data_IF_410731639238
#
_entry.id   IF_410731639238
#
_cell.length_a   1.000
_cell.length_b   1.000
_cell.length_c   1.000
_cell.angle_alpha   90.00
_cell.angle_beta   90.00
_cell.angle_gamma   90.00
#
_symmetry.space_group_name_H-M   'P 1'
#
loop_
_entity.id
_entity.type
_entity.pdbx_description
1 polymer ?
#
# COMPACT_ATOMS: atom_id res chain seq x y z
N UNK A 1 29.40 4.37 -14.51
CA UNK A 1 28.38 5.08 -15.71
C UNK A 1 29.73 4.82 -17.07
N UNK A 2 28.58 4.38 -17.84
CA UNK A 2 29.51 4.02 -19.12
C UNK A 2 28.72 4.95 -20.40
N UNK A 3 29.46 6.11 -21.25
CA UNK A 3 28.46 6.83 -21.77
C UNK A 3 29.20 6.58 -23.03
N UNK A 4 28.22 6.24 -24.30
CA UNK A 4 29.36 6.47 -25.66
C UNK A 4 28.01 7.38 -26.48
N UNK A 5 28.22 8.20 -27.67
CA UNK A 5 27.06 8.68 -28.24
C UNK A 5 25.67 9.25 -27.94
N UNK A 6 25.59 9.74 -26.70
CA UNK A 6 24.52 10.50 -25.77
C UNK A 6 23.67 9.29 -24.97
N UNK A 7 24.61 7.90 -24.76
CA UNK A 7 23.60 7.12 -24.20
C UNK A 7 24.48 6.42 -23.46
N UNK A 8 23.75 5.73 -22.35
CA UNK A 8 24.81 4.93 -21.24
C UNK A 8 24.27 4.25 -20.05
N UNK A 9 24.74 3.74 -19.31
CA UNK A 9 24.57 2.90 -18.53
C UNK A 9 24.77 3.10 -17.06
N UNK A 10 24.18 3.23 -16.02
CA UNK A 10 24.54 3.23 -14.69
C UNK A 10 24.07 1.93 -13.55
N UNK A 11 25.12 1.34 -13.15
CA UNK A 11 24.73 0.69 -12.02
C UNK A 11 25.25 0.48 -10.58
N UNK A 12 24.20 0.30 -9.69
CA UNK A 12 24.54 0.48 -8.44
C UNK A 12 24.03 -0.74 -7.73
N UNK A 13 24.91 -0.63 -6.24
CA UNK A 13 23.80 -1.64 -5.31
C UNK A 13 24.08 -1.04 -4.28
N UNK A 14 22.73 -1.25 -3.45
CA UNK A 14 22.30 -1.03 -1.96
C UNK A 14 22.03 -2.10 -1.39
N UNK A 15 21.86 -1.99 -0.13
CA UNK A 15 21.60 -2.95 1.15
C UNK A 15 20.64 -2.48 1.91
N UNK A 16 19.18 -2.62 1.90
CA UNK A 16 18.19 -2.46 2.95
C UNK A 16 18.53 -2.95 4.36
N UNK A 17 18.99 -2.47 5.11
CA UNK A 17 18.68 -2.75 6.14
C UNK A 17 17.72 -3.03 7.58
N UNK A 18 16.79 -2.05 6.75
CA UNK A 18 15.45 -1.64 7.63
C UNK A 18 14.44 -2.09 7.04
N UNK A 19 13.15 -2.88 7.70
CA UNK A 19 12.03 -3.26 6.62
C UNK A 19 11.56 -1.81 5.81
N UNK A 20 11.01 -1.54 4.93
CA UNK A 20 10.16 -0.69 4.58
C UNK A 20 10.48 -0.51 2.72
N UNK A 21 9.09 0.07 2.42
CA UNK A 21 9.07 0.27 1.01
C UNK A 21 9.70 1.20 0.37
N UNK A 22 10.65 1.25 -0.18
CA UNK A 22 11.48 2.17 -1.14
C UNK A 22 11.23 2.78 -2.19
N UNK A 23 11.26 4.09 -2.88
CA UNK A 23 11.35 4.78 -4.07
C UNK A 23 12.93 5.02 -4.32
N UNK A 24 13.36 4.41 -5.69
CA UNK A 24 14.41 4.75 -5.85
C UNK A 24 13.93 6.01 -7.17
N UNK A 25 14.64 7.02 -7.05
CA UNK A 25 14.95 8.03 -7.90
C UNK A 25 16.01 8.30 -8.88
N UNK A 26 16.34 8.25 -9.96
CA UNK A 26 17.22 7.74 -10.80
C UNK A 26 17.41 9.55 -11.82
N UNK A 27 18.39 10.32 -11.28
CA UNK A 27 18.36 11.56 -11.53
C UNK A 27 19.66 11.97 -12.58
N UNK A 28 19.61 12.18 -14.21
CA UNK A 28 20.54 12.26 -15.02
C UNK A 28 20.98 14.24 -14.97
N UNK A 29 21.88 14.52 -15.12
CA UNK A 29 21.99 15.85 -15.14
C UNK A 29 22.94 16.35 -16.37
N UNK A 30 22.64 17.21 -17.49
CA UNK A 30 23.23 17.34 -18.27
C UNK A 30 23.89 18.96 -18.20
N UNK A 31 25.20 18.97 -19.10
CA UNK A 31 26.14 20.05 -18.49
C UNK A 31 25.60 21.54 -19.12
N UNK A 32 24.36 21.53 -19.69
CA UNK A 32 23.39 22.33 -20.12
C UNK A 32 22.48 22.90 -19.07
N UNK A 33 22.52 22.42 -17.47
CA UNK A 33 21.53 22.27 -16.44
C UNK A 33 20.27 21.69 -16.98
N UNK A 34 20.18 21.03 -17.44
CA UNK A 34 18.53 19.97 -18.26
C UNK A 34 19.10 18.62 -17.25
N UNK A 35 18.07 18.36 -16.32
CA UNK A 35 17.95 17.15 -16.03
C UNK A 35 16.67 16.05 -16.13
N UNK A 36 16.85 15.20 -15.93
CA UNK A 36 15.71 13.79 -16.68
C UNK A 36 15.83 13.16 -15.54
N UNK A 37 14.67 13.12 -14.56
CA UNK A 37 14.18 11.48 -13.40
C UNK A 37 13.69 11.00 -13.70
N UNK A 38 13.84 9.61 -13.28
CA UNK A 38 13.16 8.35 -13.51
C UNK A 38 12.95 7.71 -11.89
N UNK A 39 11.34 7.66 -11.75
CA UNK A 39 11.24 6.69 -10.69
C UNK A 39 11.14 4.76 -10.60
N UNK A 40 11.73 3.94 -9.60
CA UNK A 40 11.08 3.11 -9.99
C UNK A 40 10.59 2.83 -8.30
N UNK A 41 9.29 2.15 -8.69
CA UNK A 41 8.65 1.91 -7.50
C UNK A 41 7.81 0.29 -7.50
N UNK A 42 8.49 -1.07 -6.70
CA UNK A 42 9.00 -0.83 -5.30
C UNK A 42 9.80 -1.49 -5.03
N UNK A 43 11.06 -0.98 -4.07
CA UNK A 43 11.66 -2.04 -3.60
C UNK A 43 11.34 -1.75 -2.14
N UNK A 44 11.17 -3.41 -2.22
CA UNK A 44 10.41 -3.46 -1.06
C UNK A 44 11.43 -4.18 0.12
N UNK A 45 11.80 -3.96 1.02
CA UNK A 45 12.67 -4.76 2.30
C UNK A 45 11.93 -5.56 3.28
N UNK A 46 11.23 -6.42 3.41
CA UNK A 46 10.78 -7.52 4.61
C UNK A 46 11.32 -7.84 5.45
N UNK A 47 10.80 -8.29 7.01
CA UNK A 47 11.61 -9.49 7.26
C UNK A 47 10.38 -10.72 7.56
N UNK A 48 10.60 -11.51 7.29
CA UNK A 48 9.56 -12.74 6.98
C UNK A 48 9.49 -13.40 8.41
N UNK A 49 9.83 -12.82 9.19
CA UNK A 49 10.11 -13.42 10.85
C UNK A 49 9.26 -12.55 11.82
N UNK A 50 9.36 -11.26 10.81
CA UNK A 50 8.92 -10.19 11.22
C UNK A 50 7.70 -10.11 12.39
N UNK A 51 7.32 -8.36 11.96
CA UNK A 51 5.54 -8.05 12.28
C UNK A 51 4.85 -8.76 11.07
N UNK A 52 3.52 -8.52 11.69
CA UNK A 52 2.42 -8.66 11.32
C UNK A 52 1.36 -7.81 11.43
N UNK A 53 -0.04 -7.82 11.13
CA UNK A 53 -0.67 -6.77 11.11
C UNK A 53 -2.31 -7.40 10.93
N UNK A 54 -2.88 -6.91 11.88
CA UNK A 54 -4.42 -7.00 12.19
C UNK A 54 -5.71 -5.45 12.27
N UNK A 55 -6.69 -5.87 11.89
CA UNK A 55 -7.15 -4.66 11.75
C UNK A 55 -8.59 -4.96 11.28
N UNK A 56 -9.55 -3.96 11.76
CA UNK A 56 -10.88 -3.67 11.54
C UNK A 56 -12.04 -2.76 11.84
N UNK A 57 -12.89 -2.42 11.05
CA UNK A 57 -13.35 -0.75 11.82
C UNK A 57 -13.95 -0.25 10.33
N UNK A 58 -13.87 1.40 10.24
CA UNK A 58 -14.33 1.70 9.09
C UNK A 58 -14.07 3.32 9.17
N UNK A 59 -13.80 3.83 7.54
CA UNK A 59 -13.65 5.38 7.59
C UNK A 59 -14.88 5.86 6.87
N UNK A 60 -14.70 6.68 6.77
CA UNK A 60 -15.47 7.93 5.68
C UNK A 60 -14.70 8.11 4.58
N UNK A 61 -15.63 7.35 3.99
CA UNK A 61 -15.19 7.64 1.95
C UNK A 61 -14.71 8.93 1.78
N UNK A 62 -14.12 9.57 1.62
CA UNK A 62 -14.11 10.86 0.61
C UNK A 62 -14.92 10.59 -0.76
N UNK A 63 -15.32 12.39 -1.37
CA UNK A 63 -15.54 12.76 -2.36
C UNK A 63 -14.32 12.04 -3.53
N UNK A 64 -14.47 11.65 -4.40
CA UNK A 64 -13.53 10.85 -5.70
C UNK A 64 -13.09 9.72 -5.56
N UNK A 65 -12.98 9.38 -4.01
CA UNK A 65 -11.81 7.83 -3.57
C UNK A 65 -13.30 6.54 -4.57
N UNK A 66 -14.12 6.61 -5.27
CA UNK A 66 -14.89 5.77 -6.02
C UNK A 66 -14.74 6.30 -7.71
N UNK A 67 -14.05 5.81 -8.53
CA UNK A 67 -13.60 6.26 -9.59
C UNK A 67 -15.43 6.26 -10.60
N UNK A 68 -15.81 5.12 -10.43
CA UNK A 68 -17.08 5.00 -11.50
C UNK A 68 -18.25 6.08 -11.18
N UNK A 69 -18.29 6.43 -10.12
CA UNK A 69 -19.15 7.71 -9.34
C UNK A 69 -18.67 8.51 -8.41
N UNK A 70 -17.68 9.50 -8.32
CA UNK A 70 -16.92 10.60 -7.93
C UNK A 70 -18.07 11.50 -6.81
N UNK A 71 -19.07 10.92 -7.11
CA UNK A 71 -20.18 11.49 -6.31
C UNK A 71 -20.59 11.05 -4.81
N UNK A 72 -20.17 9.72 -4.68
CA UNK A 72 -20.45 8.65 -3.85
C UNK A 72 -19.39 8.98 -2.22
N UNK A 73 -20.12 9.20 -1.14
CA UNK A 73 -19.50 9.53 -0.01
C UNK A 73 -20.01 8.96 1.14
N UNK A 74 -19.59 8.46 2.35
CA UNK A 74 -20.21 7.87 3.47
C UNK A 74 -18.96 6.56 4.12
N UNK A 75 -19.63 5.99 4.88
CA UNK A 75 -18.97 4.74 5.63
C UNK A 75 -19.23 3.60 4.85
N UNK A 76 -17.37 3.65 4.99
CA UNK A 76 -16.76 2.11 3.98
C UNK A 76 -16.44 1.57 5.40
N UNK A 77 -16.81 0.16 5.36
CA UNK A 77 -16.16 -0.90 6.06
C UNK A 77 -15.13 -1.76 5.75
N UNK A 78 -14.40 -2.36 6.70
CA UNK A 78 -12.73 -3.53 6.45
C UNK A 78 -12.81 -4.30 7.86
N UNK A 79 -11.48 -5.32 7.08
CA UNK A 79 -11.39 -6.55 7.82
C UNK A 79 -10.12 -7.01 7.23
N UNK A 80 -9.26 -7.21 8.31
CA UNK A 80 -8.00 -7.34 7.31
C UNK A 80 -6.99 -8.38 8.42
N UNK A 81 -6.46 -9.40 8.46
CA UNK A 81 -5.06 -9.87 8.86
C UNK A 81 -3.91 -10.07 7.71
N UNK A 82 -2.97 -9.62 8.06
CA UNK A 82 -1.92 -10.54 6.86
C UNK A 82 -0.34 -10.45 7.33
N UNK A 83 0.01 -11.70 7.29
CA UNK A 83 1.17 -12.53 8.12
C UNK A 83 2.12 -13.31 6.90
N UNK A 84 3.50 -13.06 7.60
CA UNK A 84 4.74 -14.25 6.83
C UNK A 84 4.03 -15.73 8.06
N UNK A 85 3.58 -16.84 7.21
CA UNK A 85 3.83 -17.95 8.12
C UNK A 85 5.15 -18.37 8.55
N UNK A 86 5.39 -19.13 9.28
CA UNK A 86 7.04 -19.58 9.38
C UNK A 86 7.32 -20.31 8.63
N UNK A 87 8.47 -19.63 7.48
CA UNK A 87 9.05 -20.49 6.76
C UNK A 87 8.78 -20.11 5.15
N UNK A 88 7.84 -18.89 5.23
CA UNK A 88 6.84 -18.58 4.24
C UNK A 88 7.72 -17.04 3.43
N UNK A 89 7.94 -17.28 2.31
CA UNK A 89 8.93 -15.62 1.34
C UNK A 89 7.13 -15.16 0.77
N UNK A 90 5.79 -15.60 1.22
CA UNK A 90 4.82 -14.97 0.67
C UNK A 90 3.90 -14.81 1.85
N UNK A 91 3.49 -13.74 2.11
CA UNK A 91 2.51 -13.61 3.40
C UNK A 91 0.83 -13.88 3.12
N UNK A 92 0.30 -14.55 4.17
CA UNK A 92 -1.15 -15.00 3.84
C UNK A 92 -2.19 -14.11 4.64
N UNK A 93 -3.58 -14.31 4.29
CA UNK A 93 -4.69 -13.71 5.37
C UNK A 93 -5.75 -13.14 4.95
N UNK A 94 -6.57 -12.38 5.29
CA UNK A 94 -7.62 -11.61 4.74
C UNK A 94 -8.04 -10.53 4.68
N UNK A 95 -8.01 -10.09 3.27
CA UNK A 95 -8.35 -8.53 3.85
C UNK A 95 -9.60 -8.54 2.77
N UNK A 96 -10.67 -7.72 3.25
CA UNK A 96 -12.18 -7.39 3.11
C UNK A 96 -12.50 -5.83 3.19
N UNK A 97 -13.21 -4.87 2.19
CA UNK A 97 -13.42 -3.84 2.33
C UNK A 97 -14.72 -3.32 1.78
N UNK A 98 -15.21 -2.83 2.19
CA UNK A 98 -16.98 -3.08 1.76
C UNK A 98 -17.31 -1.33 1.76
N UNK A 99 -17.53 -1.10 0.81
CA UNK A 99 -18.15 0.21 0.30
C UNK A 99 -19.94 0.18 -0.23
N UNK A 100 -20.46 -0.46 0.74
CA UNK A 100 -22.21 -0.47 0.26
C UNK A 100 -22.93 0.05 -0.76
N UNK A 101 -22.63 1.62 -0.52
CA UNK A 101 -23.37 2.74 -1.16
C UNK A 101 -22.83 3.01 -2.62
N UNK A 102 -21.95 2.11 -3.14
CA UNK A 102 -21.39 2.25 -4.47
C UNK A 102 -21.40 0.24 -4.89
N UNK A 103 -21.88 -0.39 -4.28
CA UNK A 103 -21.94 -1.57 -4.44
C UNK A 103 -20.83 -2.59 -3.96
N UNK A 104 -19.96 -2.11 -3.73
CA UNK A 104 -17.97 -2.51 -3.98
C UNK A 104 -18.05 -3.38 -2.81
N UNK A 105 -17.86 -5.05 -3.08
CA UNK A 105 -17.59 -5.27 -2.15
C UNK A 105 -16.00 -6.17 -2.45
N UNK A 106 -14.85 -5.83 -1.97
CA UNK A 106 -13.67 -6.46 -2.32
C UNK A 106 -13.57 -7.33 -0.89
N UNK A 107 -12.82 -8.62 -1.71
CA UNK A 107 -12.29 -9.77 -1.21
C UNK A 107 -11.29 -9.82 -1.54
N UNK A 108 -9.48 -10.14 -0.95
CA UNK A 108 -8.37 -10.56 -1.17
C UNK A 108 -8.43 -12.05 -1.64
N UNK A 109 -7.87 -12.59 -2.74
CA UNK A 109 -7.34 -13.68 -3.09
C UNK A 109 -5.93 -14.20 -3.32
N UNK A 110 -5.48 -13.11 -2.57
CA UNK A 110 -3.20 -13.51 -2.79
C UNK A 110 -2.61 -12.70 -2.55
N UNK A 111 -1.77 -12.52 -1.92
CA UNK A 111 -0.85 -11.58 -1.48
C UNK A 111 0.72 -11.70 -2.37
N UNK A 112 0.96 -10.52 -2.29
CA UNK A 112 2.51 -10.15 -3.06
C UNK A 112 3.19 -10.20 -1.75
N UNK A 113 3.94 -9.40 -0.95
CA UNK A 113 4.26 -8.97 0.13
C UNK A 113 3.58 -8.45 1.33
N UNK A 114 4.12 -8.08 2.47
CA UNK A 114 3.95 -7.51 3.45
C UNK A 114 5.39 -6.56 4.21
N UNK A 115 5.46 -5.26 4.27
CA UNK A 115 6.26 -4.56 5.66
C UNK A 115 5.59 -3.92 6.80
N UNK A 116 5.76 -4.34 7.44
CA UNK A 116 6.10 -3.57 8.75
C UNK A 116 6.87 -2.75 9.26
N UNK A 117 7.35 -1.38 9.42
CA UNK A 117 8.12 -0.73 9.65
C UNK A 117 7.69 0.20 10.78
N UNK A 118 8.02 -0.06 12.21
CA UNK A 118 7.19 0.72 13.19
C UNK A 118 6.19 0.62 13.22
N UNK A 119 4.86 2.17 13.28
CA UNK A 119 4.11 1.86 13.36
C UNK A 119 3.11 1.36 11.94
N UNK A 120 3.51 1.49 11.23
CA UNK A 120 3.18 1.13 9.69
C UNK A 120 3.52 -0.19 9.14
N UNK A 121 2.19 -0.85 8.49
CA UNK A 121 2.23 -1.79 7.41
C UNK A 121 1.79 -1.37 6.59
N UNK A 122 2.35 -1.70 5.16
CA UNK A 122 1.80 -2.15 3.64
C UNK A 122 1.87 -3.05 3.25
N UNK A 123 1.03 -3.33 2.77
CA UNK A 123 0.76 -4.93 1.52
C UNK A 123 0.02 -4.78 0.69
N UNK A 124 0.21 -5.66 -0.54
CA UNK A 124 -0.04 -5.40 -1.31
C UNK A 124 -0.75 -6.92 -2.50
N UNK A 125 -1.31 -7.19 -3.51
CA UNK A 125 -1.86 -8.05 -3.62
C UNK A 125 -3.03 -8.38 -4.69
N UNK A 126 -4.15 -9.39 -4.43
CA UNK A 126 -4.68 -9.45 -5.79
C UNK A 126 -6.03 -9.89 -5.12
N UNK A 127 -7.28 -9.65 -5.62
CA UNK A 127 -8.67 -9.87 -5.06
C UNK A 127 -9.81 -10.00 -6.10
N UNK A 128 -10.94 -10.14 -5.35
CA UNK A 128 -12.54 -9.40 -6.56
C UNK A 128 -13.24 -9.03 -5.81
N UNK A 129 -13.95 -7.95 -6.91
CA UNK A 129 -15.08 -7.07 -6.50
C UNK A 129 -15.85 -8.31 -6.64
N UNK A 130 -16.99 -8.48 -5.25
CA UNK A 130 -18.24 -9.14 -5.54
C UNK A 130 -18.38 -10.46 -6.46
N UNK A 131 -17.16 -10.90 -5.80
CA UNK A 131 -16.87 -12.52 -6.05
C UNK A 131 -16.58 -12.50 -7.61
N UNK A 132 -16.11 -11.90 -8.43
CA UNK A 132 -16.16 -11.76 -9.57
C UNK A 132 -14.89 -10.55 -10.12
N UNK A 133 -13.90 -10.68 -11.15
CA UNK A 133 -12.55 -10.44 -11.52
C UNK A 133 -11.41 -10.43 -10.87
N UNK A 134 -10.57 -10.01 -11.20
CA UNK A 134 -9.08 -9.92 -10.57
C UNK A 134 -8.52 -9.08 -10.45
N UNK A 135 -8.14 -7.66 -9.32
CA UNK A 135 -8.21 -6.52 -8.82
C UNK A 135 -6.98 -6.62 -8.33
N UNK A 136 -6.07 -5.58 -8.66
CA UNK A 136 -4.95 -5.41 -7.77
C UNK A 136 -5.42 -4.50 -6.55
N UNK A 137 -4.55 -4.82 -5.91
CA UNK A 137 -5.04 -3.89 -4.51
C UNK A 137 -3.77 -3.35 -3.61
N UNK A 138 -3.62 -2.13 -2.77
CA UNK A 138 -2.59 -1.63 -2.04
C UNK A 138 -3.15 -1.30 -0.61
N UNK A 139 -3.01 -1.77 0.12
CA UNK A 139 -3.41 -1.33 1.68
C UNK A 139 -2.60 -0.96 2.70
N UNK A 140 -2.46 0.13 3.37
CA UNK A 140 -1.80 0.85 4.47
C UNK A 140 -1.94 1.40 5.27
N UNK A 141 -1.74 0.52 6.62
CA UNK A 141 -2.59 0.59 8.38
C UNK A 141 -1.09 1.51 8.89
N UNK A 142 -1.93 2.37 9.76
CA UNK A 142 -1.36 2.39 10.54
C UNK A 142 -1.43 2.35 11.99
N UNK A 143 -1.09 1.82 12.99
CA UNK A 143 -1.35 1.64 14.51
C UNK A 143 -0.71 2.98 14.89
N UNK A 144 -2.12 3.85 15.24
CA UNK A 144 -1.63 4.86 16.05
C UNK A 144 -1.26 4.42 17.42
N UNK A 145 -1.10 3.63 18.20
CA UNK A 145 -1.13 3.22 19.47
C UNK A 145 0.91 2.88 19.62
N UNK A 146 1.78 3.06 18.36
CA UNK A 146 2.57 2.80 18.18
C UNK A 146 3.62 4.11 18.24
N UNK A 147 4.90 4.09 18.50
CA UNK A 147 5.36 5.10 19.03
C UNK A 147 5.81 5.49 17.04
N UNK A 148 5.84 6.47 16.98
CA UNK A 148 5.46 6.81 15.33
C UNK A 148 3.86 7.28 14.61
N UNK A 149 3.07 6.59 15.48
CA UNK A 149 1.95 6.08 14.68
C UNK A 149 0.80 7.82 14.90
N UNK A 150 1.12 8.09 15.98
CA UNK A 150 0.52 9.52 15.86
C UNK A 150 -0.45 9.48 17.08
N UNK A 151 -1.07 8.60 17.57
CA UNK A 151 -1.73 8.62 19.15
C UNK A 151 -3.35 8.15 18.10
N UNK A 152 -3.62 7.72 16.28
CA UNK A 152 -4.83 7.41 16.15
C UNK A 152 -4.47 6.96 14.95
N UNK A 153 -5.37 5.48 14.72
CA UNK A 153 -5.40 4.77 13.81
C UNK A 153 -5.22 5.21 12.11
N UNK A 154 -4.79 4.90 11.32
CA UNK A 154 -5.21 5.54 9.56
C UNK A 154 -5.16 4.35 9.13
N UNK A 155 -6.36 4.33 8.20
CA UNK A 155 -5.95 3.42 6.57
C UNK A 155 -6.74 4.25 5.31
N UNK A 156 -5.49 3.42 4.37
CA UNK A 156 -5.90 3.65 3.50
C UNK A 156 -5.91 2.03 2.65
N UNK A 157 -6.77 2.18 1.29
CA UNK A 157 -6.84 1.17 0.49
C UNK A 157 -7.15 1.73 -0.75
N UNK A 158 -6.52 1.31 -2.02
CA UNK A 158 -6.14 1.46 -2.94
C UNK A 158 -6.24 0.22 -3.80
N UNK A 159 -7.23 0.42 -4.93
CA UNK A 159 -7.66 -0.97 -5.80
C UNK A 159 -7.82 -0.51 -7.13
N UNK A 160 -7.11 -1.36 -7.80
CA UNK A 160 -7.26 -1.18 -9.18
C UNK A 160 -7.42 -1.87 -10.01
N UNK A 161 -7.96 -2.32 -11.51
CA UNK A 161 -8.14 -3.27 -12.75
C UNK A 161 -6.98 -3.96 -12.76
N UNK A 162 -6.81 -5.19 -13.66
CA UNK A 162 -5.76 -5.96 -13.73
C UNK A 162 -4.67 -4.84 -15.04
N UNK A 163 -5.80 -4.13 -15.32
CA UNK A 163 -4.51 -2.69 -16.62
C UNK A 163 -4.37 -1.90 -16.00
N UNK A 164 -3.91 -1.73 -14.43
CA UNK A 164 -3.99 -0.16 -13.58
C UNK A 164 -4.70 0.49 -13.65
N UNK A 165 -6.07 0.30 -13.76
CA UNK A 165 -6.73 1.46 -14.25
C UNK A 165 -7.84 1.63 -12.56
N UNK A 166 -7.73 2.73 -12.46
CA UNK A 166 -8.33 3.12 -10.61
C UNK A 166 -9.51 2.57 -10.50
N UNK A 167 -10.05 1.92 -9.98
CA UNK A 167 -11.48 1.87 -9.05
C UNK A 167 -11.83 2.35 -7.74
N UNK A 168 -10.78 2.07 -6.58
CA UNK A 168 -10.98 3.14 -5.30
C UNK A 168 -10.23 3.54 -5.02
N UNK A 169 -9.53 4.12 -4.28
CA UNK A 169 -8.47 5.43 -3.80
C UNK A 169 -9.20 5.87 -2.40
N UNK A 170 -9.11 5.72 -0.91
CA UNK A 170 -9.32 7.03 -0.44
C UNK A 170 -8.59 8.31 0.14
N UNK A 171 -7.48 7.74 -0.84
CA UNK A 171 -6.35 8.93 -1.04
C UNK A 171 -6.17 9.27 -1.82
N UNK A 172 -7.19 9.76 -3.02
CA UNK A 172 -7.31 9.92 -4.18
C UNK A 172 -6.03 10.71 -4.77
N UNK A 173 -5.26 10.38 -5.49
CA UNK A 173 -3.95 11.52 -6.35
C UNK A 173 -2.48 11.24 -5.50
N UNK A 174 -2.55 10.18 -4.52
CA UNK A 174 -1.27 10.31 -3.63
C UNK A 174 -0.69 9.57 -4.00
N UNK A 175 0.59 9.23 -4.19
CA UNK A 175 1.25 8.24 -4.28
C UNK A 175 1.55 7.50 -3.35
N UNK A 176 2.07 6.20 -3.64
CA UNK A 176 1.63 4.82 -2.47
C UNK A 176 2.46 4.93 -1.64
N UNK A 177 3.32 5.94 -1.94
CA UNK A 177 4.52 5.91 -0.44
C UNK A 177 3.95 6.93 0.40
N UNK A 178 2.97 7.96 -0.02
CA UNK A 178 2.49 8.64 1.24
C UNK A 178 1.71 7.49 2.32
N UNK A 179 1.76 8.30 3.64
CA UNK A 179 0.98 7.61 4.49
C UNK A 179 -0.33 8.29 5.18
N UNK A 180 -1.65 7.42 5.27
CA UNK A 180 -2.91 7.38 5.47
C UNK A 180 -3.08 8.21 6.02
N UNK A 181 -3.98 8.98 5.08
CA UNK A 181 -4.22 10.21 6.00
C UNK A 181 -6.06 9.95 6.91
N UNK A 182 -6.65 9.06 6.44
CA UNK A 182 -8.41 8.57 6.59
C UNK A 182 -8.07 7.94 7.94
N UNK A 183 -8.43 8.72 9.43
CA UNK A 183 -8.35 8.42 10.39
C UNK A 183 -10.15 7.46 10.34
N UNK A 184 -9.38 5.87 10.99
CA UNK A 184 -10.81 5.31 11.94
C UNK A 184 -12.05 6.08 12.37
N UNK A 185 -13.29 5.83 11.97
CA UNK A 185 -14.66 6.32 12.94
C UNK A 185 -14.64 5.44 13.78
N UNK A 186 -14.13 4.28 13.95
CA UNK A 186 -14.37 3.17 14.84
C UNK A 186 -13.62 1.95 14.43
N UNK A 187 -13.69 0.68 15.64
CA UNK A 187 -12.15 -0.34 15.07
C UNK A 187 -11.10 0.19 15.75
N UNK A 188 -10.38 -0.96 15.23
CA UNK A 188 -8.77 -0.54 15.54
C UNK A 188 -7.76 -1.56 14.73
N UNK A 189 -6.46 -1.03 14.66
CA UNK A 189 -5.62 -1.39 13.69
C UNK A 189 -4.37 -1.84 14.78
N UNK A 190 -4.30 -2.99 15.00
CA UNK A 190 -2.40 -3.68 15.45
C UNK A 190 -1.70 -4.22 14.65
N UNK A 191 -0.78 -3.87 15.09
CA UNK A 191 0.90 -4.35 14.60
C UNK A 191 0.82 -4.96 16.04
N UNK A 192 1.56 -6.33 15.74
CA UNK A 192 2.07 -7.45 16.17
C UNK A 192 3.36 -7.46 16.18
N UNK A 193 4.39 -7.63 16.94
CA UNK A 193 5.52 -8.17 16.61
C UNK A 193 6.11 -9.00 17.64
N UNK A 194 6.40 -10.28 16.29
CA UNK A 194 6.89 -11.65 16.80
C UNK A 194 8.00 -11.08 18.13
N UNK A 195 7.62 -11.80 18.85
CA UNK A 195 8.54 -12.21 19.99
C UNK A 195 9.70 -12.83 20.07
#
# INVERSE_FOLDING_TARGET
MTESGGSGSVQDTHTYSTPGVYTITLTVNNSDGTTATKQFQYVVAYDPNGAFVTGSGWINSPPGAYYANPSLTGKATFGFNSKYQNGADVPTGNTEFNFKVANLNFHSTSYDWLVVAGAKAQYKGTGTINGAGSYKFMLTAIDGAINGGGGIDKFRIKITDSNNGLVYDNLLNAPDSVDPTAVLGGGNIIIHHSS
#
